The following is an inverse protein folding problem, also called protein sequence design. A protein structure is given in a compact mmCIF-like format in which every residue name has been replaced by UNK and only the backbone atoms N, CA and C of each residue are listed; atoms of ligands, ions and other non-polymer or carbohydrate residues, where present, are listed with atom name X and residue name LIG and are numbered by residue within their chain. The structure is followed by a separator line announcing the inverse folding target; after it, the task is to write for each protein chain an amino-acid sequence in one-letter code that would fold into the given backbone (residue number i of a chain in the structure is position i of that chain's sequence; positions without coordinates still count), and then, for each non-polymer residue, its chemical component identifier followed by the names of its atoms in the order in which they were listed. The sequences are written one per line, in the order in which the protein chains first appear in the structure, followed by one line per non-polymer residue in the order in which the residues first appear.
data_IF_563956733839
#
_entry.id   IF_563956733839
#
_cell.length_a   1.000
_cell.length_b   1.000
_cell.length_c   1.000
_cell.angle_alpha   90.00
_cell.angle_beta   90.00
_cell.angle_gamma   90.00
#
_symmetry.space_group_name_H-M   'P 1'
#
loop_
_entity.id
_entity.type
_entity.pdbx_description
1 polymer ?
#
# COMPACT_ATOMS: atom_id res chain seq x y z
N UNK A 1 -16.39 -7.15 37.10
CA UNK A 1 -15.67 -6.52 36.01
C UNK A 1 -14.82 -5.64 36.16
N UNK A 2 -14.32 -4.99 37.06
CA UNK A 2 -13.15 -4.41 37.09
C UNK A 2 -11.78 -5.06 37.55
N UNK A 3 -11.91 -6.04 37.93
CA UNK A 3 -10.73 -7.16 38.27
C UNK A 3 -9.80 -7.44 37.05
N UNK A 4 -10.54 -8.07 36.56
CA UNK A 4 -10.20 -8.60 34.74
C UNK A 4 -9.69 -7.29 33.92
N UNK A 5 -10.21 -6.60 34.21
CA UNK A 5 -9.74 -5.01 33.28
C UNK A 5 -8.32 -4.97 33.58
N UNK A 6 -8.42 -4.32 34.89
CA UNK A 6 -6.70 -4.25 36.21
C UNK A 6 -5.95 -4.86 35.52
N UNK A 7 -5.98 -6.37 35.81
CA UNK A 7 -5.25 -7.23 35.23
C UNK A 7 -5.16 -7.43 33.94
N UNK A 8 -6.07 -7.18 32.75
CA UNK A 8 -5.88 -7.15 31.46
C UNK A 8 -4.53 -5.88 31.11
N UNK A 9 -4.67 -4.51 31.55
CA UNK A 9 -4.15 -3.32 31.84
C UNK A 9 -2.83 -3.70 32.06
N UNK A 10 -2.41 -4.51 33.36
CA UNK A 10 -1.25 -5.00 34.34
C UNK A 10 -0.20 -5.50 33.17
N UNK A 11 -1.12 -6.61 32.60
CA UNK A 11 -0.32 -7.89 31.98
C UNK A 11 -0.13 -7.06 30.17
N UNK A 12 -0.51 -6.54 30.04
CA UNK A 12 -0.49 -5.38 28.43
C UNK A 12 0.64 -4.37 28.62
N UNK A 13 0.70 -3.96 29.35
CA UNK A 13 2.04 -2.66 29.92
C UNK A 13 3.38 -3.60 30.26
N UNK A 14 3.46 -4.64 30.55
CA UNK A 14 4.92 -5.35 30.53
C UNK A 14 5.13 -5.85 29.50
N UNK A 15 4.38 -6.09 28.45
CA UNK A 15 4.82 -6.72 26.99
C UNK A 15 5.12 -6.04 25.84
N UNK A 16 5.07 -4.51 25.82
CA UNK A 16 5.23 -3.89 24.89
C UNK A 16 6.83 -3.19 24.12
N UNK A 17 7.09 -4.13 24.31
CA UNK A 17 9.06 -4.06 23.71
C UNK A 17 8.39 -3.79 22.13
N UNK A 18 7.98 -3.28 21.66
CA UNK A 18 7.50 -3.06 19.89
C UNK A 18 8.80 -1.94 19.58
N UNK A 19 9.73 -3.79 19.01
CA UNK A 19 10.60 -2.95 18.00
C UNK A 19 10.42 -2.35 17.16
N UNK A 20 10.64 -1.12 16.07
CA UNK A 20 10.24 -0.74 15.06
C UNK A 20 10.96 -1.70 14.06
N UNK A 21 9.90 -2.45 13.08
CA UNK A 21 10.83 -2.97 11.84
C UNK A 21 11.51 -1.95 11.31
N UNK A 22 13.00 -2.57 11.42
CA UNK A 22 13.89 -2.17 10.32
C UNK A 22 14.08 -2.82 8.89
N UNK A 23 14.14 -1.59 8.64
CA UNK A 23 13.72 -1.77 6.78
C UNK A 23 15.19 -1.60 6.00
N UNK A 24 15.36 -2.68 5.40
CA UNK A 24 17.17 -2.60 4.17
C UNK A 24 16.65 -1.92 2.89
N UNK A 25 18.05 -1.12 2.62
CA UNK A 25 17.76 -0.64 1.41
C UNK A 25 17.24 -1.93 0.27
N UNK A 26 16.00 -1.65 -0.81
CA UNK A 26 15.38 -2.16 -1.63
C UNK A 26 14.29 -2.85 -1.19
N UNK A 27 13.70 -2.93 0.06
CA UNK A 27 12.39 -3.32 0.55
C UNK A 27 11.39 -1.65 0.19
N UNK A 28 10.65 -2.50 -0.05
CA UNK A 28 9.19 -1.27 -0.07
C UNK A 28 7.83 -1.56 0.24
N UNK A 29 6.79 -0.87 0.63
CA UNK A 29 5.46 -0.87 1.23
C UNK A 29 4.25 -0.38 0.08
N UNK A 30 3.60 -1.26 -0.61
CA UNK A 30 2.86 -1.19 -0.98
C UNK A 30 1.05 -1.02 -0.47
N UNK A 31 0.44 0.14 -0.63
CA UNK A 31 -0.94 0.48 -0.18
C UNK A 31 -1.88 0.98 -0.80
N UNK A 32 -2.95 0.81 -0.61
CA UNK A 32 -4.23 1.91 -1.50
C UNK A 32 -4.84 2.43 -0.07
N UNK A 33 -5.34 3.27 -0.78
CA UNK A 33 -6.09 4.36 -0.13
C UNK A 33 -6.66 5.41 -1.26
N UNK A 34 -7.90 5.85 -0.52
CA UNK A 34 -9.07 6.42 -1.39
C UNK A 34 -8.73 7.91 -1.27
N UNK A 35 -8.92 8.17 -2.66
CA UNK A 35 -9.13 9.62 -3.42
C UNK A 35 -9.64 10.14 -4.33
N UNK A 36 -10.57 11.53 -4.02
CA UNK A 36 -11.45 11.95 -4.81
C UNK A 36 -10.79 12.55 -5.82
N UNK A 37 -11.03 12.25 -6.96
CA UNK A 37 -10.81 13.55 -8.36
C UNK A 37 -11.95 13.57 -9.21
N UNK A 38 -11.27 14.99 -10.06
CA UNK A 38 -12.34 15.77 -11.53
C UNK A 38 -11.53 15.16 -12.74
N UNK A 39 -12.14 13.90 -13.37
CA UNK A 39 -11.75 13.89 -15.32
C UNK A 39 -12.34 14.74 -15.65
N UNK A 40 -12.61 15.48 -16.18
CA UNK A 40 -13.50 15.98 -17.36
C UNK A 40 -13.86 16.87 -16.69
N UNK A 41 -13.71 17.36 -15.80
CA UNK A 41 -15.23 17.97 -14.57
C UNK A 41 -16.12 17.30 -13.88
N UNK A 42 -15.95 15.88 -14.22
CA UNK A 42 -16.79 14.77 -13.31
C UNK A 42 -16.00 14.36 -12.21
N UNK A 43 -16.68 14.44 -11.16
CA UNK A 43 -16.20 13.63 -9.90
C UNK A 43 -16.41 12.57 -10.06
N UNK A 44 -14.92 11.74 -9.43
CA UNK A 44 -14.52 10.23 -9.09
C UNK A 44 -14.66 10.06 -7.62
N UNK A 45 -14.65 8.84 -7.32
CA UNK A 45 -14.57 8.43 -6.05
C UNK A 45 -13.83 7.37 -6.25
N UNK A 46 -12.39 7.70 -6.57
CA UNK A 46 -10.95 6.92 -6.97
C UNK A 46 -10.62 6.23 -5.44
N UNK A 47 -9.36 5.58 -5.87
CA UNK A 47 -8.14 5.03 -5.37
C UNK A 47 -6.75 5.78 -5.67
N UNK A 48 -6.12 5.26 -4.80
CA UNK A 48 -4.47 5.62 -4.95
C UNK A 48 -3.64 4.60 -4.34
N UNK A 49 -2.73 4.16 -5.48
CA UNK A 49 -2.07 2.86 -4.95
C UNK A 49 -0.96 3.88 -4.32
N UNK A 50 -0.32 3.35 -3.60
CA UNK A 50 1.48 4.30 -2.83
C UNK A 50 2.13 2.75 -3.01
N UNK A 51 3.66 3.29 -3.10
CA UNK A 51 4.57 2.37 -3.27
C UNK A 51 5.80 3.29 -2.22
N UNK A 52 6.02 2.99 -1.30
CA UNK A 52 6.84 3.58 -0.31
C UNK A 52 8.07 3.01 -0.19
N UNK A 53 9.34 3.78 -0.31
CA UNK A 53 10.77 3.02 0.37
C UNK A 53 11.23 3.62 2.05
N UNK A 54 10.74 2.74 2.67
CA UNK A 54 10.94 3.27 4.39
C UNK A 54 12.25 3.93 4.55
N UNK A 55 13.22 3.16 4.30
CA UNK A 55 14.86 3.43 4.13
C UNK A 55 15.09 4.82 3.92
N UNK A 56 14.65 5.39 2.30
CA UNK A 56 15.08 6.01 1.91
C UNK A 56 14.04 7.07 2.17
N UNK A 57 13.52 6.92 2.56
CA UNK A 57 11.82 7.69 2.51
C UNK A 57 11.16 8.40 1.34
N UNK A 58 11.53 7.33 0.34
CA UNK A 58 10.43 8.12 -1.12
C UNK A 58 9.12 7.53 -0.85
N UNK A 59 8.57 7.83 -1.81
CA UNK A 59 7.88 7.80 -2.23
C UNK A 59 6.85 7.66 -3.51
N UNK A 60 6.17 6.43 -4.44
CA UNK A 60 5.29 6.90 -5.46
C UNK A 60 3.85 6.60 -5.59
N UNK A 61 3.21 7.34 -5.80
CA UNK A 61 1.55 7.58 -6.06
C UNK A 61 1.02 7.42 -7.43
N UNK A 62 -0.25 6.61 -7.63
CA UNK A 62 -0.63 6.45 -8.74
C UNK A 62 -2.28 6.22 -8.69
N UNK A 63 -2.96 7.15 -9.20
CA UNK A 63 -4.26 7.37 -9.14
C UNK A 63 -5.33 6.17 -9.98
N UNK A 64 -6.70 5.79 -9.45
CA UNK A 64 -7.16 4.56 -10.26
C UNK A 64 -8.44 5.10 -9.98
N UNK A 65 -8.98 4.72 -10.68
CA UNK A 65 -11.02 4.30 -10.49
C UNK A 65 -11.64 3.32 -9.87
N UNK A 66 -10.65 2.53 -9.79
CA UNK A 66 -11.20 1.21 -8.52
C UNK A 66 -9.58 0.75 -8.29
N UNK A 67 -9.97 -0.13 -7.45
CA UNK A 67 -8.70 -0.68 -6.03
C UNK A 67 -8.94 -2.51 -6.34
N UNK A 68 -8.97 -2.77 -7.48
CA UNK A 68 -8.30 -4.00 -8.45
C UNK A 68 -7.27 -4.86 -8.27
N UNK A 69 -6.67 -6.29 -8.90
CA UNK A 69 -5.77 -6.49 -9.48
C UNK A 69 -5.25 -6.38 -10.60
N UNK A 70 -5.84 -5.62 -11.10
CA UNK A 70 -5.24 -4.80 -12.62
C UNK A 70 -4.42 -3.90 -12.17
N UNK A 71 -5.84 -3.01 -10.89
CA UNK A 71 -4.63 -1.32 -11.04
C UNK A 71 -3.57 -1.67 -10.30
N UNK A 72 -3.39 -2.65 -9.38
CA UNK A 72 -2.05 -2.79 -8.53
C UNK A 72 -1.09 -3.29 -9.61
N UNK A 73 -1.54 -4.03 -10.77
CA UNK A 73 -0.38 -4.81 -11.48
C UNK A 73 0.10 -3.12 -12.58
N UNK A 74 -0.63 -2.24 -12.86
CA UNK A 74 -0.33 -1.57 -13.59
C UNK A 74 -0.01 -0.22 -13.45
N UNK A 75 -0.08 -0.15 -11.83
CA UNK A 75 0.64 0.94 -10.98
C UNK A 75 1.97 0.32 -10.50
N UNK A 76 2.01 -0.71 -10.13
CA UNK A 76 3.57 -1.09 -9.94
C UNK A 76 4.09 -1.09 -10.98
N UNK A 77 3.78 -1.33 -11.67
CA UNK A 77 4.70 -1.49 -13.29
C UNK A 77 5.08 -0.25 -13.85
N UNK A 78 4.01 0.84 -13.53
CA UNK A 78 4.55 2.44 -13.89
C UNK A 78 5.68 2.58 -12.83
N UNK A 79 5.26 2.57 -12.15
CA UNK A 79 6.37 2.38 -10.79
C UNK A 79 7.64 2.28 -10.83
N UNK A 80 8.12 0.90 -11.37
CA UNK A 80 9.15 0.48 -11.44
C UNK A 80 10.02 0.52 -12.97
N UNK A 81 9.08 0.99 -14.07
CA UNK A 81 9.76 1.50 -15.21
C UNK A 81 10.28 2.82 -15.12
N UNK A 82 9.33 3.84 -13.54
CA UNK A 82 9.55 4.88 -14.14
C UNK A 82 11.17 5.52 -12.81
N UNK A 83 11.00 4.22 -11.93
CA UNK A 83 12.28 4.17 -11.06
C UNK A 83 13.86 3.30 -11.72
N UNK A 84 13.03 2.91 -12.65
CA UNK A 84 14.70 2.06 -13.59
C UNK A 84 15.15 0.86 -12.93
N UNK A 85 13.72 0.25 -11.95
CA UNK A 85 14.69 -1.04 -11.25
C UNK A 85 12.73 -1.67 -10.44
N UNK A 86 13.38 -3.07 -9.86
CA UNK A 86 12.20 -3.96 -8.92
C UNK A 86 12.80 -3.61 -7.44
N UNK A 87 11.67 -3.19 -6.64
CA UNK A 87 12.33 -3.59 -5.25
C UNK A 87 12.23 -4.89 -4.99
N UNK A 88 13.40 -5.72 -3.99
CA UNK A 88 13.55 -6.97 -3.79
C UNK A 88 12.21 -7.38 -2.94
N UNK A 89 12.22 -6.69 -2.19
CA UNK A 89 10.78 -7.16 -1.55
C UNK A 89 9.55 -6.04 -1.26
N UNK A 90 8.41 -6.56 -1.54
CA UNK A 90 7.13 -5.88 -1.37
C UNK A 90 6.58 -6.50 -0.34
N UNK A 91 6.12 -5.36 0.54
CA UNK A 91 5.39 -5.34 1.90
C UNK A 91 3.89 -5.09 1.64
N UNK A 92 3.03 -5.91 1.56
CA UNK A 92 1.38 -5.69 1.54
C UNK A 92 0.77 -5.60 2.73
N UNK A 93 -0.09 -4.65 2.89
CA UNK A 93 -0.66 -4.07 4.22
C UNK A 93 -1.96 -5.01 3.87
N UNK A 94 -2.88 -5.13 2.86
CA UNK A 94 -3.86 -5.82 2.43
C UNK A 94 -3.49 -6.49 1.11
N UNK A 95 -3.98 -7.79 1.23
CA UNK A 95 -4.10 -8.77 0.44
C UNK A 95 -5.56 -8.95 -0.18
N UNK A 96 -7.11 -8.18 0.01
CA UNK A 96 -8.04 -8.77 -0.55
C UNK A 96 -7.58 -9.11 -1.88
N UNK A 97 -7.22 -8.00 -3.00
CA UNK A 97 -7.26 -7.84 -4.32
C UNK A 97 -5.85 -9.01 -4.62
N UNK A 98 -5.82 -9.78 -4.25
CA UNK A 98 -4.65 -10.35 -4.81
C UNK A 98 -4.37 -12.44 -3.98
N UNK A 99 -5.73 -12.07 -3.33
CA UNK A 99 -6.37 -13.31 -2.33
C UNK A 99 -7.32 -13.92 -2.36
N UNK A 100 -7.48 -15.30 -3.15
CA UNK A 100 -8.79 -15.79 -3.47
C UNK A 100 -8.84 -16.82 -1.76
N UNK A 101 -10.34 -16.39 -1.63
CA UNK A 101 -10.90 -17.42 -0.52
C UNK A 101 -11.22 -18.55 -0.78
N UNK A 102 -10.83 -19.54 -0.46
CA UNK A 102 -11.17 -21.15 -1.02
C UNK A 102 -12.71 -21.44 -0.23
N UNK A 103 -13.18 -22.12 -1.05
CA UNK A 103 -14.19 -22.81 0.03
C UNK A 103 -13.89 -23.80 1.10
N UNK A 104 -12.87 -24.00 1.92
CA UNK A 104 -12.24 -24.94 3.25
C UNK A 104 -11.83 -23.49 4.31
N UNK A 105 -11.90 -22.25 3.49
CA UNK A 105 -11.86 -21.15 4.34
C UNK A 105 -10.10 -20.68 4.11
N UNK A 106 -9.21 -21.52 3.45
CA UNK A 106 -7.97 -21.08 3.21
C UNK A 106 -7.89 -19.50 2.21
N UNK A 107 -6.91 -19.18 2.65
CA UNK A 107 -6.76 -18.32 1.45
C UNK A 107 -5.17 -18.17 0.77
N UNK A 108 -5.29 -18.39 -0.58
CA UNK A 108 -4.31 -18.95 -1.49
C UNK A 108 -4.41 -17.33 -2.59
N UNK A 109 -2.93 -17.17 -2.78
CA UNK A 109 -2.79 -16.42 -3.76
C UNK A 109 -3.05 -16.09 -5.25
N UNK A 110 -3.71 -15.37 -6.47
CA UNK A 110 -4.19 -15.59 -7.47
C UNK A 110 -2.71 -15.86 -8.37
N UNK A 111 -3.21 -16.99 -9.07
CA UNK A 111 -2.63 -17.07 -10.47
C UNK A 111 -1.87 -16.19 -11.25
N UNK A 112 -2.55 -15.00 -11.11
CA UNK A 112 -1.89 -13.96 -11.96
C UNK A 112 -0.94 -13.11 -11.10
N UNK A 113 -1.43 -12.91 -9.58
CA UNK A 113 -0.55 -12.96 -8.88
C UNK A 113 0.76 -13.19 -8.46
N UNK A 114 0.68 -14.40 -8.91
CA UNK A 114 2.05 -15.44 -9.22
C UNK A 114 2.91 -15.19 -9.97
N UNK A 115 2.63 -15.48 -11.12
CA UNK A 115 2.77 -14.78 -12.66
C UNK A 115 3.61 -13.75 -12.44
N UNK A 116 3.23 -12.84 -12.03
CA UNK A 116 3.51 -11.12 -11.83
C UNK A 116 4.54 -11.24 -11.01
N UNK A 117 4.86 -11.80 -10.11
CA UNK A 117 5.56 -11.99 -8.96
C UNK A 117 6.81 -12.38 -8.98
N UNK A 118 6.80 -13.49 -9.81
CA UNK A 118 7.50 -14.26 -10.61
C UNK A 118 8.45 -13.41 -11.50
N UNK A 119 7.37 -12.84 -12.66
CA UNK A 119 7.68 -11.89 -14.11
C UNK A 119 9.04 -10.90 -13.28
N UNK A 120 8.45 -9.83 -12.35
CA UNK A 120 9.46 -9.01 -11.57
C UNK A 120 10.57 -9.38 -10.89
N UNK A 121 10.50 -10.40 -10.54
CA UNK A 121 11.47 -11.35 -9.41
C UNK A 121 11.81 -10.69 -7.93
N UNK A 122 10.47 -10.13 -7.24
CA UNK A 122 10.26 -9.70 -6.19
C UNK A 122 9.95 -11.11 -5.08
N UNK A 123 10.18 -10.47 -3.66
CA UNK A 123 9.37 -11.06 -2.66
C UNK A 123 8.78 -10.15 -2.15
N UNK A 124 7.11 -11.14 -2.07
CA UNK A 124 5.91 -10.80 -1.18
C UNK A 124 6.05 -11.15 0.22
N UNK A 125 5.88 -10.52 0.77
CA UNK A 125 5.34 -10.49 2.42
C UNK A 125 4.30 -9.84 2.76
N UNK A 126 3.30 -9.97 3.19
CA UNK A 126 2.00 -9.95 3.91
C UNK A 126 2.01 -9.62 5.11
N UNK A 127 1.70 -8.43 5.50
CA UNK A 127 0.88 -8.35 6.89
C UNK A 127 0.11 -8.68 7.65
N UNK A 128 0.27 -8.84 8.61
CA UNK A 128 -0.97 -9.45 9.55
C UNK A 128 -2.05 -8.63 9.90
N UNK A 129 -3.51 -8.98 9.88
CA UNK A 129 -4.42 -7.62 10.02
C UNK A 129 -4.36 -7.45 11.46
N UNK A 130 -3.60 -7.66 12.46
CA UNK A 130 -3.88 -7.47 13.89
C UNK A 130 -1.95 -7.22 13.98
N UNK A 131 -1.53 -6.71 13.57
CA UNK A 131 0.21 -6.46 13.37
C UNK A 131 0.23 -4.60 12.86
N UNK A 132 -0.28 -3.98 14.22
CA UNK A 132 -0.49 -2.31 14.12
C UNK A 132 0.55 -1.38 13.87
N UNK A 133 1.74 -2.40 15.05
CA UNK A 133 3.27 -1.71 14.88
C UNK A 133 3.90 -2.34 14.08
N UNK A 134 3.88 -2.86 12.83
CA UNK A 134 4.35 -3.05 11.78
C UNK A 134 4.54 -2.02 10.98
N UNK A 135 3.10 -0.93 11.13
CA UNK A 135 3.06 0.45 10.18
C UNK A 135 3.01 1.12 10.49
N UNK A 136 3.98 1.79 11.94
CA UNK A 136 4.04 2.66 11.60
C UNK A 136 5.01 4.06 10.95
N UNK A 137 5.72 3.47 9.66
CA UNK A 137 5.97 4.17 8.85
C UNK A 137 5.67 4.12 7.88
N UNK A 138 4.49 3.52 7.33
CA UNK A 138 3.78 3.69 6.50
C UNK A 138 2.46 4.53 6.46
N UNK A 139 1.80 4.63 7.42
CA UNK A 139 0.66 5.80 8.15
C UNK A 139 0.92 7.06 7.48
N UNK A 140 2.34 7.27 8.24
CA UNK A 140 2.56 8.74 7.71
C UNK A 140 2.92 9.45 6.51
N UNK A 141 3.43 7.96 5.74
CA UNK A 141 3.74 8.92 4.16
C UNK A 141 2.85 8.25 3.15
N UNK A 142 2.06 7.66 3.37
CA UNK A 142 0.42 7.54 2.59
C UNK A 142 -0.80 8.35 3.35
N UNK A 143 -0.38 9.41 4.56
CA UNK A 143 -0.70 10.63 4.46
C UNK A 143 -0.48 11.68 3.91
N UNK A 144 0.62 11.76 3.79
CA UNK A 144 1.59 12.74 3.20
C UNK A 144 1.22 12.85 1.86
N UNK A 145 1.72 11.69 1.17
CA UNK A 145 0.81 11.82 -0.06
C UNK A 145 -0.08 12.44 -0.60
N UNK A 146 -0.95 11.67 0.28
CA UNK A 146 -2.77 11.93 0.06
C UNK A 146 -2.38 13.52 0.49
N UNK A 147 -2.22 14.26 1.85
CA UNK A 147 -2.31 15.82 2.09
C UNK A 147 -1.91 17.10 0.90
N UNK A 148 -0.72 16.14 0.47
CA UNK A 148 -0.17 17.31 -1.02
C UNK A 148 -0.01 17.03 -2.08
N UNK A 149 -0.91 15.87 -2.38
CA UNK A 149 -1.00 15.72 -3.67
C UNK A 149 -2.37 15.70 -4.15
N UNK A 150 -3.11 15.10 -3.19
CA UNK A 150 -4.61 14.47 -3.84
C UNK A 150 -5.40 15.48 -2.92
N UNK A 151 -4.96 16.28 -2.10
CA UNK A 151 -6.22 17.23 -1.48
C UNK A 151 -5.84 18.97 -1.50
N UNK A 152 -6.19 19.49 -2.20
CA UNK A 152 -7.61 19.88 -2.64
C UNK A 152 -8.26 18.38 -3.47
N UNK A 153 -8.93 17.74 -4.01
CA UNK A 153 -8.97 16.44 -5.12
C UNK A 153 -8.80 17.59 -6.96
N UNK A 154 -7.93 17.00 -7.13
CA UNK A 154 -6.97 16.96 -8.16
C UNK A 154 -8.06 17.25 -9.18
N UNK A 155 -7.63 18.27 -10.57
CA UNK A 155 -8.57 18.19 -12.06
C UNK A 155 -7.58 18.17 -12.76
N UNK A 156 -8.12 17.45 -13.88
CA UNK A 156 -7.44 17.10 -14.73
C UNK A 156 -8.28 16.68 -15.87
N UNK A 157 -7.72 16.49 -17.26
CA UNK A 157 -8.57 15.98 -18.69
C UNK A 157 -8.37 14.62 -18.53
N UNK A 158 -7.06 13.64 -18.35
CA UNK A 158 -6.76 12.34 -18.55
C UNK A 158 -5.76 12.03 -17.26
N UNK A 159 -6.24 10.79 -16.84
CA UNK A 159 -5.72 9.99 -15.56
C UNK A 159 -4.28 9.76 -15.82
N UNK A 160 -4.31 8.98 -17.19
CA UNK A 160 -2.96 8.89 -17.15
C UNK A 160 -1.71 9.91 -17.39
N UNK A 161 -2.25 11.31 -17.84
CA UNK A 161 -1.04 11.98 -17.89
C UNK A 161 -1.28 12.62 -16.56
N UNK A 162 -2.59 12.92 -15.64
CA UNK A 162 -1.73 12.81 -14.02
C UNK A 162 -0.97 11.95 -13.48
N UNK A 163 -1.45 10.88 -14.09
CA UNK A 163 -0.45 9.67 -13.16
C UNK A 163 1.13 10.13 -14.01
N UNK A 164 1.44 10.34 -14.96
CA UNK A 164 2.71 10.61 -15.24
C UNK A 164 3.56 11.67 -14.47
N UNK A 165 2.67 12.82 -13.77
CA UNK A 165 2.89 13.60 -13.41
C UNK A 165 3.23 13.50 -11.69
N UNK A 166 2.50 12.60 -11.29
CA UNK A 166 2.02 11.97 -10.25
C UNK A 166 4.04 11.41 -9.65
N UNK A 167 4.38 10.48 -10.56
CA UNK A 167 5.24 9.69 -10.61
C UNK A 167 6.73 10.89 -10.34
N UNK A 168 6.48 12.16 -11.05
CA UNK A 168 8.01 13.19 -10.88
C UNK A 168 8.14 14.37 -9.83
N UNK A 169 6.91 13.96 -9.02
CA UNK A 169 6.60 14.56 -8.11
C UNK A 169 7.18 14.38 -6.72
#
# INVERSE_FOLDING_TARGET
AGYVAVKKKELYQNNSCRLPLKHIPGEAQVDFGQADFYENGVLHHGFYLNLSFPYSNVGYTQLFKGENQECLFQGLKNIFEHIGGVPYKLWFDNASNIVKLLRNGERKLTDAFLRFKQHYGFEAVFCNPNAGHEKGNVENKVGYHRRNFLVPPPQFEKLEDFNVKLLRL
#
